data_IF_838634974021
#
_entry.id   IF_838634974021
#
_cell.length_a   1.000
_cell.length_b   1.000
_cell.length_c   1.000
_cell.angle_alpha   90.00
_cell.angle_beta   90.00
_cell.angle_gamma   90.00
#
_symmetry.space_group_name_H-M   'P 1'
#
loop_
_entity.id
_entity.type
_entity.pdbx_description
1 polymer ?
#
# COMPACT_ATOMS: atom_id res chain seq x y z
N UNK A 1 -36.36 -6.33 16.74
CA UNK A 1 -35.48 -6.98 15.80
C UNK A 1 -34.49 -5.73 15.68
N UNK A 2 -33.30 -6.96 16.26
CA UNK A 2 -31.97 -5.94 16.20
C UNK A 2 -31.42 -5.85 14.78
N UNK A 3 -31.31 -4.17 14.54
CA UNK A 3 -30.51 -3.54 13.30
C UNK A 3 -29.56 -4.01 12.71
N UNK A 4 -29.65 -4.84 11.78
CA UNK A 4 -28.67 -5.69 11.15
C UNK A 4 -27.62 -3.97 10.48
N UNK A 5 -26.62 -3.75 11.32
CA UNK A 5 -25.76 -2.67 10.67
C UNK A 5 -24.74 -3.11 9.65
N UNK A 6 -24.80 -2.88 8.66
CA UNK A 6 -23.62 -3.39 7.50
C UNK A 6 -22.64 -2.92 7.66
N UNK A 7 -21.57 -3.52 7.07
CA UNK A 7 -19.97 -3.38 7.80
C UNK A 7 -19.66 -2.49 6.79
N UNK A 8 -19.18 -1.19 7.19
CA UNK A 8 -18.63 -0.45 6.54
C UNK A 8 -16.87 -0.17 6.24
N UNK A 9 -16.83 0.98 5.73
CA UNK A 9 -14.87 0.78 5.14
C UNK A 9 -14.42 1.20 6.82
N UNK A 10 -14.84 1.96 7.67
CA UNK A 10 -14.58 2.92 8.98
C UNK A 10 -14.44 1.28 9.82
N UNK A 11 -15.60 0.64 9.83
CA UNK A 11 -15.64 -0.37 10.75
C UNK A 11 -14.48 -1.44 10.98
N UNK A 12 -14.20 -1.83 9.65
CA UNK A 12 -13.18 -2.40 8.91
C UNK A 12 -11.53 -2.09 9.75
N UNK A 13 -11.62 -0.75 8.72
CA UNK A 13 -10.52 -0.17 9.66
C UNK A 13 -10.21 -0.02 11.21
N UNK A 14 -11.47 0.00 11.55
CA UNK A 14 -10.90 0.21 13.36
C UNK A 14 -11.18 -1.23 13.80
N UNK A 15 -11.43 -1.76 13.51
CA UNK A 15 -11.54 -3.46 13.81
C UNK A 15 -9.74 -4.31 13.20
N UNK A 16 -9.10 -3.31 12.39
CA UNK A 16 -8.17 -3.75 11.90
C UNK A 16 -7.11 -2.96 13.05
N UNK A 17 -7.24 -1.50 13.12
CA UNK A 17 -6.58 -0.91 14.33
C UNK A 17 -6.61 -1.93 15.76
N UNK A 18 -8.08 -2.32 15.89
CA UNK A 18 -8.22 -3.01 17.33
C UNK A 18 -7.28 -4.41 17.59
N UNK A 19 -7.14 -5.41 16.51
CA UNK A 19 -6.33 -6.53 15.97
C UNK A 19 -4.79 -6.29 16.67
N UNK A 20 -4.46 -4.99 16.05
CA UNK A 20 -3.06 -4.95 15.47
C UNK A 20 -2.95 -3.81 17.42
N UNK A 21 -3.55 -3.83 17.79
CA UNK A 21 -3.07 -2.78 19.15
C UNK A 21 -3.42 -3.57 20.71
N UNK A 22 -3.25 -2.78 21.68
CA UNK A 22 -3.26 -3.63 22.70
C UNK A 22 -4.94 -3.27 23.31
N UNK A 23 -5.53 -2.84 22.32
CA UNK A 23 -7.19 -2.67 22.52
C UNK A 23 -7.99 -1.24 23.33
N UNK A 24 -7.03 -0.34 23.21
CA UNK A 24 -7.61 0.78 24.31
C UNK A 24 -8.90 1.58 23.56
N UNK A 25 -9.91 1.08 24.65
CA UNK A 25 -11.52 2.38 23.97
C UNK A 25 -11.47 3.23 23.64
N UNK A 26 -11.90 3.87 22.52
CA UNK A 26 -12.14 5.39 22.09
C UNK A 26 -13.47 5.86 22.29
N UNK A 27 -14.22 4.84 22.60
CA UNK A 27 -15.55 5.52 22.91
C UNK A 27 -16.44 6.34 21.87
N UNK A 28 -16.03 6.17 20.80
CA UNK A 28 -16.62 6.61 19.86
C UNK A 28 -17.95 5.89 18.69
N UNK A 29 -18.42 6.52 18.20
CA UNK A 29 -20.14 5.92 17.97
C UNK A 29 -19.45 4.96 16.95
N UNK A 30 -18.65 4.74 16.01
CA UNK A 30 -17.65 3.77 15.54
C UNK A 30 -17.35 2.29 16.44
N UNK A 31 -17.19 3.03 17.72
CA UNK A 31 -16.98 1.59 18.93
C UNK A 31 -17.81 1.21 19.07
N UNK A 32 -19.55 2.18 19.42
CA UNK A 32 -20.48 1.78 19.78
C UNK A 32 -21.30 0.79 18.55
N UNK A 33 -21.03 1.05 17.32
CA UNK A 33 -21.28 0.57 16.15
C UNK A 33 -20.89 -1.10 16.14
N UNK A 34 -19.65 -1.19 16.31
CA UNK A 34 -18.91 -2.51 16.15
C UNK A 34 -19.17 -3.08 17.86
N UNK A 35 -19.57 -3.11 18.61
CA UNK A 35 -20.14 -3.73 19.87
C UNK A 35 -21.65 -3.94 19.59
N UNK A 36 -22.43 -2.58 18.88
CA UNK A 36 -23.93 -3.45 19.00
C UNK A 36 -24.47 -4.42 18.09
N UNK A 37 -23.17 -4.24 16.99
CA UNK A 37 -23.19 -5.63 15.40
C UNK A 37 -22.65 -6.98 16.28
N UNK A 38 -22.37 -6.82 17.62
CA UNK A 38 -21.37 -8.02 18.10
C UNK A 38 -20.41 -8.40 17.39
N UNK A 39 -19.77 -7.25 16.85
CA UNK A 39 -18.24 -7.46 16.31
C UNK A 39 -16.92 -7.11 16.97
N UNK A 40 -17.01 -6.65 17.90
CA UNK A 40 -16.15 -6.27 19.28
C UNK A 40 -17.09 -6.34 20.82
N UNK A 41 -16.06 -6.84 21.50
CA UNK A 41 -17.02 -6.56 23.18
C UNK A 41 -15.75 -6.09 23.97
N UNK A 42 -16.07 -5.17 24.71
CA UNK A 42 -15.62 -4.15 25.90
C UNK A 42 -15.04 -5.35 27.45
N UNK A 43 -14.19 -6.01 27.74
CA UNK A 43 -13.44 -6.58 28.25
C UNK A 43 -12.97 -5.88 29.32
N UNK A 44 -13.58 -6.01 31.29
CA UNK A 44 -12.38 -5.57 31.95
C UNK A 44 -11.85 -6.37 32.27
N UNK A 45 -10.29 -5.73 32.62
CA UNK A 45 -9.19 -6.56 33.38
C UNK A 45 -9.17 -6.75 35.11
N UNK A 46 -8.43 -7.95 35.35
CA UNK A 46 -8.83 -7.43 36.94
C UNK A 46 -7.89 -6.31 37.65
N UNK A 47 -7.33 -5.23 36.96
CA UNK A 47 -6.69 -4.18 37.29
C UNK A 47 -7.63 -3.27 36.99
N UNK A 48 -8.87 -3.21 36.87
CA UNK A 48 -10.05 -2.32 36.36
C UNK A 48 -10.00 -1.67 34.94
N UNK A 49 -8.93 -2.06 33.89
CA UNK A 49 -8.96 -1.16 32.83
C UNK A 49 -10.18 -1.69 32.17
N UNK A 50 -10.02 -0.91 30.88
CA UNK A 50 -11.57 -1.48 29.68
C UNK A 50 -10.75 -2.02 28.59
N UNK A 51 -10.53 -2.64 28.17
CA UNK A 51 -10.05 -3.48 26.63
C UNK A 51 -11.26 -3.52 25.84
N UNK A 52 -11.21 -2.96 25.00
CA UNK A 52 -12.06 -3.72 23.39
C UNK A 52 -11.57 -4.72 22.56
N UNK A 53 -12.13 -5.99 22.42
CA UNK A 53 -11.37 -7.08 21.77
C UNK A 53 -12.63 -7.42 20.60
N UNK A 54 -11.66 -8.51 20.02
CA UNK A 54 -12.42 -8.81 18.95
C UNK A 54 -13.60 -10.08 18.83
N UNK A 55 -14.72 -10.26 18.61
CA UNK A 55 -15.12 -11.52 18.82
C UNK A 55 -14.84 -12.52 17.41
N UNK A 56 -15.19 -13.01 17.45
CA UNK A 56 -14.81 -14.46 16.18
C UNK A 56 -15.41 -13.75 15.38
N UNK A 57 -17.13 -13.41 15.03
CA UNK A 57 -17.75 -12.48 14.36
C UNK A 57 -16.93 -11.90 13.78
N UNK A 58 -15.98 -10.56 14.59
CA UNK A 58 -15.78 -9.36 13.86
C UNK A 58 -13.71 -10.39 13.84
N UNK A 59 -13.40 -11.27 13.99
CA UNK A 59 -12.05 -11.91 13.51
C UNK A 59 -12.71 -12.42 12.10
N UNK A 60 -13.72 -13.19 11.77
CA UNK A 60 -14.26 -13.82 10.76
C UNK A 60 -14.33 -12.74 9.77
N UNK A 61 -15.31 -11.44 9.90
CA UNK A 61 -15.89 -10.17 8.96
C UNK A 61 -13.90 -9.87 8.48
N UNK A 62 -13.14 -9.75 9.63
CA UNK A 62 -11.54 -9.40 8.63
C UNK A 62 -11.10 -10.20 7.92
N UNK A 63 -11.31 -11.40 8.06
CA UNK A 63 -10.84 -12.50 7.34
C UNK A 63 -11.64 -12.22 5.67
N UNK A 64 -12.62 -12.47 5.71
CA UNK A 64 -13.94 -12.19 4.40
C UNK A 64 -13.12 -10.91 3.53
N UNK A 65 -13.46 -10.09 4.76
CA UNK A 65 -12.84 -8.80 3.83
C UNK A 65 -11.48 -9.11 3.47
N UNK A 66 -10.30 -9.43 3.89
CA UNK A 66 -9.06 -9.83 3.35
C UNK A 66 -8.99 -10.56 2.25
N UNK A 67 -9.96 -11.88 2.32
CA UNK A 67 -9.96 -12.56 1.01
C UNK A 67 -10.67 -11.49 0.06
N UNK A 68 -11.57 -10.92 0.43
CA UNK A 68 -12.21 -10.14 -1.01
C UNK A 68 -11.07 -9.32 -1.16
N UNK A 69 -10.29 -8.64 -0.95
CA UNK A 69 -9.67 -7.33 -1.39
C UNK A 69 -8.27 -8.25 -2.06
N UNK A 70 -8.00 -9.60 -1.79
CA UNK A 70 -7.37 -10.59 -2.56
C UNK A 70 -7.73 -10.57 -3.77
N UNK A 71 -8.69 -11.32 -3.46
CA UNK A 71 -9.30 -11.58 -5.34
C UNK A 71 -9.86 -10.92 -5.98
N UNK A 72 -9.81 -9.44 -5.60
CA UNK A 72 -9.91 -8.26 -6.18
C UNK A 72 -9.06 -7.39 -6.45
N UNK A 73 -7.61 -7.58 -6.34
CA UNK A 73 -6.15 -7.20 -6.17
C UNK A 73 -5.97 -6.92 -7.83
N UNK A 74 -5.70 -5.82 -8.01
CA UNK A 74 -5.10 -5.75 -9.57
C UNK A 74 -3.59 -6.38 -9.83
N UNK A 75 -3.57 -6.50 -11.18
CA UNK A 75 -1.67 -6.95 -11.38
C UNK A 75 -0.80 -5.80 -11.11
N UNK A 76 -1.65 -4.25 -11.02
CA UNK A 76 -0.49 -3.25 -10.56
C UNK A 76 -0.66 -3.67 -8.95
N UNK A 77 -1.27 -3.69 -8.27
CA UNK A 77 -1.46 -3.46 -6.54
C UNK A 77 -0.39 -4.61 -6.27
N UNK A 78 -0.73 -6.07 -6.51
CA UNK A 78 0.38 -7.00 -6.65
C UNK A 78 1.94 -6.91 -7.11
N UNK A 79 1.95 -6.14 -7.99
CA UNK A 79 3.44 -5.90 -7.98
C UNK A 79 4.33 -4.77 -7.30
N UNK A 80 3.33 -3.82 -6.71
CA UNK A 80 3.49 -2.68 -6.06
C UNK A 80 3.54 -3.88 -4.77
N UNK A 81 3.11 -4.49 -4.46
CA UNK A 81 3.24 -5.62 -2.96
C UNK A 81 4.77 -5.92 -3.11
N UNK A 82 4.94 -6.52 -4.05
CA UNK A 82 6.03 -7.18 -4.45
C UNK A 82 6.98 -6.64 -4.20
N UNK A 83 7.09 -5.40 -5.24
CA UNK A 83 8.30 -4.79 -5.11
C UNK A 83 8.57 -4.15 -3.33
N UNK A 84 7.31 -3.58 -2.73
CA UNK A 84 7.44 -3.33 -0.90
C UNK A 84 8.52 -4.44 -0.14
N UNK A 85 7.36 -5.81 -0.70
CA UNK A 85 8.51 -6.61 -0.04
C UNK A 85 9.75 -6.86 -0.55
N UNK A 86 9.99 -6.73 -1.66
CA UNK A 86 11.85 -6.89 -1.85
C UNK A 86 12.36 -5.54 -1.42
N UNK A 87 11.89 -4.72 -0.91
CA UNK A 87 12.63 -3.22 -0.29
C UNK A 87 12.43 -3.19 1.18
N UNK A 88 11.52 -4.39 2.06
CA UNK A 88 11.77 -4.51 2.91
C UNK A 88 12.77 -5.68 3.54
N UNK A 89 12.73 -6.49 2.59
CA UNK A 89 13.35 -7.83 2.68
C UNK A 89 15.66 -7.00 2.72
N UNK A 90 16.01 -5.96 1.71
CA UNK A 90 16.18 -4.91 1.63
C UNK A 90 16.51 -3.94 2.53
N UNK A 91 16.05 -4.01 3.65
CA UNK A 91 16.29 -3.76 5.07
C UNK A 91 15.55 -2.10 5.28
N UNK A 92 14.86 -1.46 4.03
CA UNK A 92 14.38 -0.08 3.81
C UNK A 92 12.92 -0.31 4.89
N UNK A 93 12.58 0.88 4.82
CA UNK A 93 11.10 1.48 5.35
C UNK A 93 10.12 1.79 4.66
N UNK A 94 9.49 0.55 4.36
CA UNK A 94 8.26 1.45 3.12
C UNK A 94 7.03 1.72 3.17
N UNK A 95 6.57 2.04 2.42
CA UNK A 95 5.00 3.08 2.44
C UNK A 95 4.41 3.00 0.76
N UNK A 96 3.40 2.21 0.70
CA UNK A 96 2.31 2.36 -0.45
C UNK A 96 1.57 3.66 -0.31
N UNK A 97 1.34 3.77 -1.76
CA UNK A 97 0.20 4.46 -2.15
C UNK A 97 0.10 5.70 -1.30
N UNK A 98 1.53 6.68 -0.47
CA UNK A 98 1.20 7.54 0.68
C UNK A 98 1.21 8.78 -0.60
N UNK A 99 0.08 9.47 0.14
CA UNK A 99 -0.12 11.05 -0.30
C UNK A 99 0.92 12.19 0.44
N UNK A 100 1.89 12.72 -0.79
CA UNK A 100 2.72 13.50 -0.04
C UNK A 100 3.09 14.84 -0.79
N UNK A 101 3.47 15.93 -0.26
CA UNK A 101 3.32 17.58 -0.84
C UNK A 101 4.94 17.51 -1.79
N UNK A 102 4.38 17.76 -2.98
CA UNK A 102 6.06 18.12 -3.75
C UNK A 102 5.77 19.59 -4.14
N UNK A 103 6.99 20.01 -3.71
CA UNK A 103 7.23 20.81 -4.85
C UNK A 103 7.89 20.94 -6.43
N UNK A 104 6.85 21.78 -7.39
CA UNK A 104 7.35 22.25 -8.87
C UNK A 104 7.89 23.56 -8.77
N UNK A 105 8.94 23.50 -9.79
CA UNK A 105 9.64 24.90 -10.14
C UNK A 105 7.72 24.67 -11.64
N UNK A 106 7.48 26.55 -11.18
CA UNK A 106 6.57 26.44 -12.32
C UNK A 106 7.38 26.98 -13.61
N UNK A 107 7.12 25.97 -14.24
CA UNK A 107 7.45 25.56 -15.78
C UNK A 107 6.58 27.43 -16.11
N UNK A 108 6.78 27.84 -17.41
CA UNK A 108 6.03 29.18 -17.83
C UNK A 108 4.87 28.71 -17.95
N UNK A 109 4.12 29.97 -17.51
CA UNK A 109 2.38 29.00 -17.76
C UNK A 109 2.33 28.88 -19.29
N UNK A 110 1.41 27.56 -19.37
CA UNK A 110 1.05 27.32 -20.93
C UNK A 110 -0.13 28.50 -21.15
N UNK A 111 0.57 29.50 -22.75
CA UNK A 111 -0.75 29.89 -23.25
C UNK A 111 -2.06 29.16 -23.37
N UNK A 112 -2.92 29.73 -22.63
CA UNK A 112 -4.43 29.47 -22.93
C UNK A 112 -4.76 28.02 -23.51
N UNK A 113 -5.70 27.18 -22.56
CA UNK A 113 -6.28 26.38 -22.97
C UNK A 113 -6.67 25.31 -22.03
N UNK A 114 -7.81 25.84 -22.08
CA UNK A 114 -8.73 24.80 -21.16
C UNK A 114 -8.23 23.16 -20.30
N UNK A 115 -8.39 23.03 -19.40
CA UNK A 115 -9.23 22.62 -18.49
C UNK A 115 -8.66 21.65 -16.85
N UNK A 116 -8.59 22.53 -16.12
CA UNK A 116 -8.64 22.40 -14.84
C UNK A 116 -10.00 21.76 -14.45
N UNK A 117 -9.98 20.21 -14.35
CA UNK A 117 -10.75 19.42 -13.60
C UNK A 117 -10.83 19.75 -12.07
N UNK A 118 -11.92 19.54 -11.57
CA UNK A 118 -12.09 19.90 -10.14
C UNK A 118 -12.01 19.52 -9.16
N UNK A 119 -11.02 18.32 -9.22
CA UNK A 119 -10.27 17.85 -8.29
C UNK A 119 -9.99 17.97 -7.06
N UNK A 120 -9.01 19.10 -7.28
CA UNK A 120 -7.89 19.96 -6.57
C UNK A 120 -8.69 20.47 -4.80
N UNK A 121 -9.58 20.62 -5.09
CA UNK A 121 -10.20 21.11 -3.48
C UNK A 121 -11.02 20.54 -2.54
N UNK A 122 -10.34 19.57 -1.40
CA UNK A 122 -10.76 19.52 -0.44
C UNK A 122 -10.08 19.15 0.45
N UNK A 123 -10.46 20.84 0.95
CA UNK A 123 -9.75 20.87 2.38
C UNK A 123 -10.73 20.38 3.68
N UNK A 124 -10.72 20.28 5.03
CA UNK A 124 -11.09 19.80 5.75
C UNK A 124 -11.74 21.25 6.87
N UNK A 125 -12.51 21.93 6.80
CA UNK A 125 -12.77 23.32 7.29
C UNK A 125 -12.51 23.54 8.96
N UNK A 126 -11.22 23.47 8.94
CA UNK A 126 -10.58 24.28 10.32
C UNK A 126 -10.02 25.20 10.18
N UNK A 127 -10.07 26.13 10.73
CA UNK A 127 -9.94 27.64 10.57
C UNK A 127 -7.98 27.65 11.06
N UNK A 128 -6.96 26.60 10.69
CA UNK A 128 -5.83 26.49 10.69
C UNK A 128 -4.96 27.99 9.96
N UNK A 129 -4.92 28.96 10.02
CA UNK A 129 -4.12 30.06 9.43
C UNK A 129 -2.65 29.04 8.64
N UNK A 130 -2.63 28.55 7.08
CA UNK A 130 -1.41 28.22 6.55
C UNK A 130 -0.43 29.29 6.23
N UNK A 131 1.33 28.85 6.99
CA UNK A 131 1.89 30.01 6.52
C UNK A 131 2.12 30.48 5.12
N UNK A 132 1.75 31.79 5.00
CA UNK A 132 1.95 32.25 3.73
C UNK A 132 3.34 31.49 2.49
N UNK A 133 3.08 30.99 1.46
CA UNK A 133 4.49 30.69 0.74
C UNK A 133 5.12 32.00 0.44
N UNK A 134 6.39 31.61 1.39
CA UNK A 134 7.55 32.72 0.52
C UNK A 134 8.06 32.49 -0.71
N UNK A 135 8.06 34.18 -1.17
CA UNK A 135 8.66 34.44 -2.59
C UNK A 135 9.46 33.28 -3.24
N UNK A 136 8.86 32.01 -3.69
CA UNK A 136 10.31 31.44 -4.10
C UNK A 136 8.92 30.86 -5.57
N UNK A 137 9.13 30.90 -6.61
CA UNK A 137 8.16 30.53 -7.63
C UNK A 137 7.74 28.93 -7.88
N UNK A 138 7.22 28.54 -6.76
CA UNK A 138 7.24 26.83 -7.39
C UNK A 138 5.46 26.43 -6.68
N UNK A 139 4.78 25.51 -7.61
CA UNK A 139 3.74 25.27 -7.36
C UNK A 139 3.57 23.99 -6.16
N UNK A 140 2.83 23.75 -5.35
CA UNK A 140 2.70 22.64 -4.51
C UNK A 140 1.61 21.46 -5.46
N UNK A 141 1.75 20.33 -5.26
CA UNK A 141 1.34 19.31 -5.73
C UNK A 141 1.53 18.05 -4.95
N UNK A 142 0.40 17.38 -4.66
CA UNK A 142 0.07 16.05 -4.41
C UNK A 142 1.08 14.79 -5.19
N UNK A 143 1.77 14.66 -4.48
CA UNK A 143 2.38 13.27 -5.30
C UNK A 143 2.00 11.84 -4.48
N UNK A 144 1.68 11.03 -5.05
CA UNK A 144 1.62 9.97 -4.91
C UNK A 144 2.05 8.38 -5.41
N UNK A 145 3.42 8.11 -5.01
CA UNK A 145 4.25 7.44 -5.50
C UNK A 145 3.39 5.95 -5.18
N UNK A 146 3.47 4.61 -6.31
CA UNK A 146 3.04 3.37 -5.91
C UNK A 146 3.70 2.99 -4.61
N UNK A 147 4.43 3.23 -4.65
CA UNK A 147 6.23 2.71 -3.31
C UNK A 147 6.78 3.64 -2.84
N UNK A 148 6.97 4.10 -1.70
CA UNK A 148 7.86 5.01 -1.02
C UNK A 148 8.78 4.17 -0.25
N UNK A 149 10.14 4.28 -0.45
CA UNK A 149 10.83 3.79 0.52
C UNK A 149 11.87 5.16 1.45
N UNK A 150 12.27 4.72 2.17
CA UNK A 150 13.54 5.13 3.08
C UNK A 150 14.61 4.10 3.40
N UNK A 151 15.69 4.22 3.33
CA UNK A 151 17.18 3.33 4.27
C UNK A 151 16.80 3.43 5.65
N UNK A 152 16.65 2.45 6.31
CA UNK A 152 16.84 2.67 8.19
C UNK A 152 18.48 3.02 7.89
N UNK A 153 17.65 4.18 8.28
CA UNK A 153 19.42 5.12 8.86
C UNK A 153 18.80 6.14 10.19
N UNK A 154 20.05 6.49 11.00
CA UNK A 154 19.61 7.98 11.64
C UNK A 154 20.14 8.57 11.02
N UNK A 155 21.14 8.90 10.10
CA UNK A 155 21.90 9.55 9.73
C UNK A 155 20.98 10.25 8.23
N UNK A 156 20.71 11.30 8.07
CA UNK A 156 19.87 12.19 6.80
C UNK A 156 20.61 12.23 5.75
N UNK A 157 22.15 12.32 5.56
CA UNK A 157 22.64 12.18 3.94
C UNK A 157 22.35 10.77 3.59
N UNK A 158 22.00 9.59 4.38
CA UNK A 158 22.57 8.25 4.33
C UNK A 158 20.81 7.57 3.94
N UNK A 159 19.60 8.45 4.14
CA UNK A 159 18.22 8.21 3.89
C UNK A 159 17.85 7.95 2.59
N UNK A 160 18.05 7.98 1.59
CA UNK A 160 18.10 7.88 0.02
C UNK A 160 16.80 7.16 -0.29
N UNK A 161 16.08 8.35 -0.10
CA UNK A 161 14.45 8.57 -0.52
C UNK A 161 14.56 7.25 -1.94
N UNK A 162 13.76 6.80 -2.22
CA UNK A 162 13.18 6.31 -3.21
C UNK A 162 11.73 5.98 -3.34
N UNK A 163 11.36 6.21 -4.58
CA UNK A 163 10.32 6.22 -5.58
C UNK A 163 9.95 4.91 -6.54
N UNK A 164 9.24 4.15 -6.19
CA UNK A 164 9.27 2.84 -7.50
C UNK A 164 7.47 3.21 -8.11
N UNK A 165 7.51 3.29 -9.62
CA UNK A 165 6.27 3.36 -9.92
C UNK A 165 6.00 2.20 -10.59
N UNK A 166 4.99 1.69 -10.42
CA UNK A 166 4.43 0.07 -11.43
C UNK A 166 4.07 0.68 -12.80
N UNK A 167 4.15 -0.14 -13.87
CA UNK A 167 3.34 0.24 -15.16
C UNK A 167 3.32 -1.15 -15.33
N UNK A 168 1.80 -1.43 -15.75
CA UNK A 168 1.79 -3.27 -15.74
C UNK A 168 1.27 -3.07 -17.19
N UNK A 169 1.14 -1.78 -18.09
CA UNK A 169 0.21 -1.77 -19.02
C UNK A 169 1.33 -0.62 -20.11
N UNK A 170 1.67 -1.29 -21.45
CA UNK A 170 2.08 0.38 -22.57
C UNK A 170 1.35 1.25 -22.50
N UNK A 171 0.31 1.12 -22.35
CA UNK A 171 -0.65 2.56 -22.42
C UNK A 171 -0.27 2.94 -21.18
N UNK A 172 -0.36 2.73 -19.81
CA UNK A 172 -0.26 3.32 -18.44
C UNK A 172 1.29 3.78 -18.51
N UNK A 173 2.27 3.60 -19.04
CA UNK A 173 3.41 4.07 -19.20
C UNK A 173 4.17 5.28 -20.17
N UNK A 174 3.06 5.12 -21.28
CA UNK A 174 3.61 6.23 -22.45
C UNK A 174 2.16 7.05 -21.35
N UNK A 175 1.15 7.13 -21.48
CA UNK A 175 0.65 8.28 -20.68
C UNK A 175 1.33 9.21 -19.38
N UNK A 176 1.97 8.25 -18.31
CA UNK A 176 3.04 8.79 -17.64
C UNK A 176 3.89 9.05 -18.46
N UNK A 177 4.70 8.89 -19.14
CA UNK A 177 5.49 9.76 -19.38
C UNK A 177 5.55 10.79 -19.99
N UNK A 178 4.38 11.17 -20.36
CA UNK A 178 3.50 12.18 -20.70
C UNK A 178 3.72 13.39 -19.79
N UNK A 179 3.20 12.86 -18.73
CA UNK A 179 3.23 14.02 -17.51
C UNK A 179 4.38 13.98 -16.64
N UNK A 180 4.69 15.17 -17.49
CA UNK A 180 6.28 15.58 -16.87
C UNK A 180 6.54 16.51 -15.41
N UNK A 181 5.36 16.71 -15.13
CA UNK A 181 5.22 17.84 -13.87
C UNK A 181 4.92 16.48 -12.52
N UNK A 182 4.85 15.40 -12.86
CA UNK A 182 4.30 14.27 -11.84
C UNK A 182 6.08 13.85 -11.87
N UNK A 183 6.75 13.20 -12.77
CA UNK A 183 8.03 13.15 -12.70
C UNK A 183 8.70 14.03 -11.81
N UNK A 184 9.27 15.57 -12.53
CA UNK A 184 9.24 16.22 -11.26
C UNK A 184 8.98 16.23 -10.16
N UNK A 185 8.01 16.26 -9.46
CA UNK A 185 7.44 15.51 -8.39
C UNK A 185 8.47 14.79 -7.63
N UNK A 186 8.02 13.35 -7.90
CA UNK A 186 8.83 12.43 -7.94
C UNK A 186 10.24 12.44 -7.75
N UNK A 187 10.80 13.12 -8.27
CA UNK A 187 12.72 13.81 -8.04
C UNK A 187 12.91 14.63 -7.34
N UNK A 188 11.67 15.55 -6.84
CA UNK A 188 11.84 16.58 -5.72
C UNK A 188 11.59 15.89 -4.03
N UNK A 189 11.11 14.50 -3.94
CA UNK A 189 11.06 13.76 -3.19
C UNK A 189 11.53 12.56 -3.08
N UNK A 190 12.69 12.09 -3.95
CA UNK A 190 13.38 10.86 -4.04
C UNK A 190 14.85 11.34 -4.23
N UNK A 191 15.61 10.37 -3.87
CA UNK A 191 16.84 11.28 -4.75
C UNK A 191 17.43 9.99 -6.28
N UNK A 192 16.48 8.75 -5.96
CA UNK A 192 16.12 7.42 -7.38
C UNK A 192 14.53 7.34 -7.52
N UNK A 193 14.42 7.25 -8.51
CA UNK A 193 12.90 7.52 -9.41
C UNK A 193 13.33 6.13 -10.17
N UNK A 194 12.26 4.75 -10.13
CA UNK A 194 12.47 3.67 -10.54
C UNK A 194 11.22 3.26 -11.25
N UNK A 195 10.96 2.82 -12.77
CA UNK A 195 9.51 2.25 -13.20
C UNK A 195 10.28 0.90 -13.05
N UNK A 196 8.75 0.26 -12.72
CA UNK A 196 8.75 -1.23 -12.52
C UNK A 196 7.47 -1.82 -13.45
N UNK A 197 8.07 -2.78 -14.27
CA UNK A 197 7.67 -3.26 -15.46
C UNK A 197 6.99 -4.54 -14.93
N UNK A 198 6.21 -6.01 -15.92
CA UNK A 198 6.76 -6.71 -16.10
C UNK A 198 7.35 -6.65 -17.40
N UNK A 199 8.25 -7.75 -18.19
CA UNK A 199 8.52 -8.11 -19.35
C UNK A 199 7.61 -7.50 -20.30
N UNK A 200 7.93 -7.24 -21.31
CA UNK A 200 7.47 -7.07 -22.47
C UNK A 200 6.43 -5.91 -22.81
N UNK A 201 6.09 -5.11 -21.55
CA UNK A 201 5.82 -3.78 -21.74
C UNK A 201 6.61 -2.94 -22.46
N UNK A 202 7.99 -2.91 -22.24
CA UNK A 202 8.89 -1.51 -22.88
C UNK A 202 9.89 -1.88 -22.69
N UNK A 203 10.95 -1.32 -23.36
CA UNK A 203 11.91 -1.47 -23.58
C UNK A 203 12.61 -0.86 -23.06
N UNK A 204 13.80 -0.97 -21.76
CA UNK A 204 14.94 0.02 -21.00
C UNK A 204 14.97 1.08 -21.55
N UNK A 205 15.36 1.55 -23.07
CA UNK A 205 15.67 2.10 -23.21
C UNK A 205 14.37 3.55 -23.76
N UNK A 206 13.47 2.80 -23.86
CA UNK A 206 12.21 3.51 -24.26
C UNK A 206 12.10 4.53 -22.64
N UNK A 207 12.53 4.06 -21.26
CA UNK A 207 12.66 5.05 -20.36
C UNK A 207 13.61 6.09 -19.93
N UNK A 208 13.25 7.33 -19.80
CA UNK A 208 14.09 7.80 -19.61
C UNK A 208 15.34 7.92 -18.88
N UNK A 209 16.82 8.06 -19.30
CA UNK A 209 17.92 7.73 -18.97
C UNK A 209 18.16 7.66 -17.31
N UNK A 210 17.84 8.88 -16.66
CA UNK A 210 17.66 9.23 -15.50
C UNK A 210 16.88 8.25 -14.41
N UNK A 211 16.13 7.91 -14.59
CA UNK A 211 15.35 6.75 -14.16
C UNK A 211 15.79 5.36 -14.43
N UNK A 212 15.63 4.55 -13.01
CA UNK A 212 15.56 3.55 -13.05
C UNK A 212 14.81 2.30 -13.84
N UNK A 213 14.94 1.24 -14.09
CA UNK A 213 14.10 0.44 -14.45
C UNK A 213 14.41 -1.36 -14.18
N UNK A 214 13.01 -1.65 -13.48
CA UNK A 214 13.22 -2.92 -12.74
C UNK A 214 11.60 -3.67 -13.85
N UNK A 215 12.21 -4.76 -13.99
CA UNK A 215 11.54 -6.05 -14.60
C UNK A 215 11.22 -6.69 -13.94
N UNK A 216 9.70 -7.69 -14.13
CA UNK A 216 9.54 -8.62 -13.73
C UNK A 216 9.55 -9.70 -14.73
N UNK A 217 10.48 -11.26 -14.34
CA UNK A 217 9.83 -11.81 -15.29
C UNK A 217 9.05 -12.93 -14.78
N UNK A 218 8.25 -13.58 -15.78
CA UNK A 218 6.84 -14.64 -15.33
C UNK A 218 5.99 -14.15 -14.66
N UNK A 219 5.26 -14.37 -13.94
CA UNK A 219 4.24 -14.58 -13.10
C UNK A 219 4.24 -13.53 -12.05
N UNK A 220 3.88 -12.74 -11.34
CA UNK A 220 3.79 -11.52 -10.25
C UNK A 220 3.99 -11.96 -8.96
N UNK A 221 3.26 -13.78 -8.73
CA UNK A 221 3.96 -13.67 -6.85
C UNK A 221 4.93 -14.76 -7.47
N UNK A 222 5.64 -15.31 -8.52
CA UNK A 222 6.26 -16.18 -7.99
C UNK A 222 7.61 -15.86 -9.34
N UNK A 223 7.54 -15.05 -10.27
CA UNK A 223 8.59 -14.21 -10.98
C UNK A 223 9.56 -13.35 -10.52
N UNK A 224 10.57 -13.07 -11.06
CA UNK A 224 11.82 -12.30 -10.39
C UNK A 224 11.47 -10.90 -11.04
N UNK A 225 11.95 -10.23 -9.84
CA UNK A 225 12.18 -8.95 -9.92
C UNK A 225 13.78 -8.54 -10.33
N UNK A 226 13.82 -8.31 -11.56
CA UNK A 226 15.31 -8.04 -11.77
C UNK A 226 16.07 -6.03 -12.12
N UNK A 227 17.13 -5.91 -11.72
CA UNK A 227 16.95 -4.32 -11.81
C UNK A 227 18.09 -4.09 -13.44
N UNK A 228 17.31 -3.84 -14.11
CA UNK A 228 17.85 -3.72 -15.60
C UNK A 228 18.77 -2.78 -15.16
N UNK A 229 18.02 -1.32 -14.99
CA UNK A 229 18.91 -0.67 -15.07
C UNK A 229 18.62 0.10 -13.83
N UNK A 230 19.93 0.89 -13.04
CA UNK A 230 19.90 1.92 -11.57
C UNK A 230 19.36 3.05 -12.00
N UNK A 231 18.51 3.77 -11.24
CA UNK A 231 18.43 5.48 -11.09
C UNK A 231 19.73 5.82 -11.07
N UNK A 232 19.38 7.07 -11.77
CA UNK A 232 20.73 7.91 -11.58
C UNK A 232 20.28 8.69 -9.99
N UNK A 233 21.41 8.47 -9.27
CA UNK A 233 21.50 9.44 -7.90
C UNK A 233 21.41 10.50 -8.16
N UNK A 234 20.53 11.68 -7.71
CA UNK A 234 20.51 12.92 -7.07
C UNK A 234 20.28 13.07 -5.70
N UNK A 235 21.41 13.65 -5.45
CA UNK A 235 20.33 14.45 -3.31
C UNK A 235 19.35 14.84 -3.01
N UNK A 236 18.95 14.57 -2.51
CA UNK A 236 17.61 15.25 -2.09
C UNK A 236 17.23 15.01 -0.17
N UNK A 237 17.02 16.43 0.40
CA UNK A 237 16.52 16.69 1.30
C UNK A 237 14.84 16.75 1.51
N UNK A 238 14.69 15.65 2.40
CA UNK A 238 12.62 15.80 2.77
C UNK A 238 12.48 16.82 3.55
N UNK A 239 11.50 17.32 3.23
CA UNK A 239 11.05 18.99 3.84
C UNK A 239 10.31 18.05 4.76
N UNK A 240 10.16 19.25 5.75
CA UNK A 240 9.10 18.61 7.46
C UNK A 240 7.60 18.24 7.31
N UNK A 241 7.23 18.76 5.85
CA UNK A 241 6.00 18.27 5.79
C UNK A 241 5.81 16.93 5.33
N UNK A 242 6.55 16.31 4.29
CA UNK A 242 7.23 14.86 4.28
C UNK A 242 7.55 14.51 5.41
N UNK A 243 8.27 14.11 6.56
CA UNK A 243 8.41 13.91 7.61
C UNK A 243 7.05 13.79 8.47
N UNK A 244 6.02 14.48 8.62
CA UNK A 244 5.09 14.82 8.83
C UNK A 244 4.03 14.01 8.35
N UNK A 245 3.60 13.88 6.98
CA UNK A 245 3.52 12.42 6.49
C UNK A 245 3.39 11.52 7.25
N UNK A 246 5.15 11.16 6.88
CA UNK A 246 5.60 9.55 7.08
C UNK A 246 5.12 9.38 8.56
N UNK A 247 5.44 9.74 9.28
CA UNK A 247 4.81 10.08 10.96
C UNK A 247 3.48 9.84 11.26
N UNK A 248 2.78 10.07 10.15
CA UNK A 248 1.32 10.05 10.56
C UNK A 248 0.80 8.63 9.67
N UNK A 249 2.07 8.22 8.64
CA UNK A 249 1.59 7.05 7.95
C UNK A 249 1.69 5.34 8.26
N UNK A 250 1.16 4.96 8.21
CA UNK A 250 2.10 3.26 8.88
C UNK A 250 2.56 2.70 7.91
N UNK A 251 4.11 2.13 8.12
CA UNK A 251 4.56 2.05 7.26
C UNK A 251 4.32 0.25 6.98
N UNK A 252 4.66 -0.30 5.81
CA UNK A 252 4.41 -1.83 5.19
C UNK A 252 5.25 -2.04 6.63
N UNK A 253 4.82 -3.84 7.10
CA UNK A 253 5.55 -4.62 7.82
C UNK A 253 6.16 -5.81 6.91
N UNK A 254 6.75 -6.40 7.45
CA UNK A 254 7.33 -8.23 7.56
C UNK A 254 5.79 -8.90 7.02
N UNK A 255 5.13 -8.58 8.06
CA UNK A 255 3.42 -9.41 8.42
C UNK A 255 3.10 -9.07 7.03
N UNK A 256 3.11 -7.96 6.51
CA UNK A 256 2.14 -7.61 5.12
C UNK A 256 2.71 -8.13 4.09
N UNK A 257 4.37 -8.38 4.28
CA UNK A 257 4.47 -9.12 3.23
C UNK A 257 4.51 -10.14 3.13
N UNK A 258 4.68 -10.96 4.44
CA UNK A 258 4.73 -12.60 4.20
C UNK A 258 3.37 -13.10 3.75
N UNK A 259 1.99 -12.10 4.36
CA UNK A 259 0.84 -12.59 4.23
C UNK A 259 0.67 -12.43 2.72
N UNK A 260 1.30 -11.99 1.69
CA UNK A 260 1.15 -12.34 0.20
C UNK A 260 2.30 -13.55 -0.09
N UNK A 261 3.08 -13.79 0.54
CA UNK A 261 3.99 -15.27 -0.03
C UNK A 261 3.24 -16.52 0.66
N UNK A 262 2.33 -16.27 1.21
CA UNK A 262 1.92 -17.64 2.19
C UNK A 262 0.67 -17.48 1.38
N UNK A 263 0.43 -17.11 0.13
CA UNK A 263 -1.42 -17.46 -0.59
C UNK A 263 -0.76 -18.24 -1.57
N UNK A 264 0.74 -17.63 -2.44
CA UNK A 264 1.17 -18.40 -3.34
C UNK A 264 1.56 -20.20 -2.96
N UNK A 265 1.25 -20.06 -1.69
CA UNK A 265 1.89 -21.46 -1.56
C UNK A 265 0.92 -22.11 -1.23
N UNK A 266 -0.73 -22.05 -1.16
CA UNK A 266 -2.02 -23.00 -1.29
C UNK A 266 -1.72 -24.36 -2.12
N UNK A 267 -1.89 -25.47 -1.94
CA UNK A 267 -1.74 -26.45 -2.23
C UNK A 267 -2.76 -26.52 -3.36
N UNK A 268 -2.62 -26.30 -4.81
CA UNK A 268 -3.44 -27.30 -5.79
C UNK A 268 -3.26 -28.82 -5.54
N UNK A 269 -4.44 -29.36 -5.41
CA UNK A 269 -5.13 -30.13 -5.13
C UNK A 269 -4.69 -31.33 -4.26
N UNK A 270 -5.10 -31.51 -2.99
CA UNK A 270 -4.92 -32.23 -2.56
C UNK A 270 -6.18 -33.46 -3.26
N UNK A 271 -6.07 -33.80 -4.14
CA UNK A 271 -6.95 -34.94 -5.03
C UNK A 271 -7.45 -36.05 -4.21
N UNK A 272 -8.77 -36.00 -3.62
CA UNK A 272 -8.94 -36.69 -2.83
C UNK A 272 -8.76 -38.18 -3.65
N UNK A 273 -7.84 -38.79 -2.79
CA UNK A 273 -7.25 -40.34 -3.35
C UNK A 273 -8.43 -41.14 -2.71
N UNK A 274 -9.18 -42.20 -3.42
CA UNK A 274 -10.34 -42.91 -3.26
C UNK A 274 -9.94 -43.73 -2.77
N UNK A 275 -11.30 -43.48 -1.74
CA UNK A 275 -11.49 -44.72 -0.54
C UNK A 275 -11.72 -45.98 -1.13
N UNK A 276 -10.77 -46.81 -0.44
CA UNK A 276 -10.72 -48.03 -0.88
C UNK A 276 -11.53 -49.05 -0.44
N UNK A 277 -12.51 -49.44 -0.52
CA UNK A 277 -14.17 -50.06 -0.35
C UNK A 277 -13.47 -51.09 0.11
N UNK A 278 -13.56 -51.87 1.53
CA UNK A 278 -12.79 -52.76 1.82
C UNK A 278 -14.49 -53.46 2.68
N UNK A 279 -14.94 -54.47 1.75
CA UNK A 279 -16.07 -55.78 2.13
C UNK A 279 -15.19 -56.27 3.49
N UNK A 280 -15.94 -56.64 3.81
CA UNK A 280 -15.44 -57.88 4.87
C UNK A 280 -15.87 -58.95 4.69
N UNK A 281 -15.18 -60.11 4.10
CA UNK A 281 -14.87 -61.28 3.90
C UNK A 281 -15.39 -62.26 4.90
N UNK A 282 -16.94 -63.02 4.66
CA UNK A 282 -17.32 -63.34 5.37
C UNK A 282 -16.72 -65.20 4.91
N UNK A 283 -15.97 -65.50 5.53
CA UNK A 283 -15.66 -67.04 5.30
C UNK A 283 -16.39 -67.63 6.53
N UNK A 284 -16.97 -68.68 5.98
CA UNK A 284 -17.97 -69.91 6.49
C UNK A 284 -17.20 -71.09 5.85
N UNK A 285 -16.86 -71.93 7.13
CA UNK A 285 -17.12 -73.17 6.92
C UNK A 285 -15.66 -74.54 6.37
N UNK A 286 -14.73 -75.32 7.48
CA UNK A 286 -15.25 -76.30 7.26
C UNK A 286 -14.01 -76.80 7.50
#
# INVERSE_FOLDING_TARGET
MPTEIPPRRVHLARLRSIWRSAGWPRRDAVELDLVAAGWAFLQRGADGHETIRLTDLGIRLLAEDRQRNLRSSSLHDRLAARVATQLLSAGRIVWRELSLRARIQAADPPSSGADASADALMWPEDGSVLPRPSQGGGAWRMARPDVFSLRRTSVEDYLQPMVHEVKVSRADLLSDLRHAAKRESYRWLSCETCYVLPAGVAESQEIPEELGVWLLHGPVDSGVLEVVRPARHVPCKLPFAVWMALAQATPCTDDDARQHELKDAAPEDLGVAGARDVSPDTGKDA
#
